data_IF_336337853738
#
_entry.id   IF_336337853738
#
_cell.length_a   1.000
_cell.length_b   1.000
_cell.length_c   1.000
_cell.angle_alpha   90.00
_cell.angle_beta   90.00
_cell.angle_gamma   90.00
#
_symmetry.space_group_name_H-M   'P 1'
#
loop_
_entity.id
_entity.type
_entity.pdbx_description
1 polymer ?
#
# COMPACT_ATOMS: atom_id res chain seq x y z
N UNK A 1 -2.63 5.44 29.00
CA UNK A 1 -1.96 4.87 27.96
C UNK A 1 -2.12 3.17 28.64
N UNK A 2 -3.20 2.42 27.49
CA UNK A 2 -3.12 1.32 27.55
C UNK A 2 -2.37 0.46 26.44
N UNK A 3 -1.44 -0.47 26.84
CA UNK A 3 -0.47 -1.49 25.72
C UNK A 3 -1.44 -1.93 25.12
N UNK A 4 -1.51 -1.56 23.98
CA UNK A 4 -1.74 -2.18 22.74
C UNK A 4 -0.93 -3.14 22.00
N UNK A 5 -1.04 -4.38 22.11
CA UNK A 5 -0.09 -5.43 21.88
C UNK A 5 0.68 -5.42 20.64
N UNK A 6 2.04 -5.26 20.62
CA UNK A 6 2.72 -5.09 19.87
C UNK A 6 3.04 -6.44 18.97
N UNK A 7 2.63 -7.10 18.92
CA UNK A 7 2.16 -8.40 17.80
C UNK A 7 1.44 -8.37 16.69
N UNK A 8 0.32 -6.92 16.15
CA UNK A 8 -0.38 -7.55 15.49
C UNK A 8 -0.05 -6.29 14.10
N UNK A 9 1.23 -5.42 14.47
CA UNK A 9 1.42 -4.48 13.22
C UNK A 9 2.13 -4.66 12.79
N UNK A 10 2.62 -5.85 12.34
CA UNK A 10 3.93 -5.96 11.45
C UNK A 10 3.72 -6.24 10.02
N UNK A 11 2.72 -6.39 9.61
CA UNK A 11 2.17 -6.54 8.57
C UNK A 11 2.06 -5.16 7.19
N UNK A 12 1.64 -4.06 7.49
CA UNK A 12 1.41 -3.00 6.81
C UNK A 12 2.51 -2.04 6.77
N UNK A 13 2.85 -1.81 5.01
CA UNK A 13 3.46 -0.87 5.00
C UNK A 13 3.50 0.67 5.51
N UNK A 14 1.80 1.05 5.96
CA UNK A 14 1.65 2.15 6.10
C UNK A 14 2.09 2.43 7.78
N UNK A 15 1.35 1.01 8.15
CA UNK A 15 1.39 1.53 9.78
C UNK A 15 2.31 1.11 10.37
N UNK A 16 3.34 0.49 9.70
CA UNK A 16 5.27 0.58 9.73
C UNK A 16 5.50 1.93 9.63
N UNK A 17 5.46 2.69 8.85
CA UNK A 17 5.87 4.09 8.48
C UNK A 17 5.56 4.47 10.08
N UNK A 18 4.11 4.83 10.22
CA UNK A 18 3.46 5.67 11.56
C UNK A 18 4.28 4.83 12.40
N UNK A 19 4.27 3.90 12.63
CA UNK A 19 5.34 3.40 13.70
C UNK A 19 6.80 3.70 13.78
N UNK A 20 7.60 3.61 12.77
CA UNK A 20 8.70 4.22 12.46
C UNK A 20 8.79 5.71 13.17
N UNK A 21 7.58 6.50 12.69
CA UNK A 21 7.64 7.77 13.11
C UNK A 21 7.12 7.97 14.96
N UNK A 22 6.83 7.16 14.87
CA UNK A 22 5.98 7.34 16.85
C UNK A 22 6.98 6.91 17.69
N UNK A 23 8.41 5.94 17.46
CA UNK A 23 9.54 6.06 18.30
C UNK A 23 10.00 7.09 17.74
N UNK A 24 9.96 8.08 18.71
CA UNK A 24 10.66 9.37 18.99
C UNK A 24 12.25 9.51 18.94
N UNK A 25 13.12 8.40 19.02
CA UNK A 25 14.30 7.96 18.76
C UNK A 25 14.82 7.76 17.54
N UNK A 26 13.75 7.60 16.16
CA UNK A 26 13.76 7.33 14.79
C UNK A 26 13.57 8.74 13.84
N UNK A 27 12.75 9.61 14.30
CA UNK A 27 12.79 10.79 13.18
C UNK A 27 13.45 11.04 12.08
N UNK A 28 15.40 11.04 12.62
CA UNK A 28 15.81 11.25 11.56
C UNK A 28 16.31 9.66 10.69
N UNK A 29 16.26 8.48 11.42
CA UNK A 29 16.02 7.08 10.19
C UNK A 29 15.02 6.74 9.74
N UNK A 30 13.84 7.51 9.88
CA UNK A 30 12.56 7.25 8.70
C UNK A 30 12.76 8.11 7.52
N UNK A 31 13.71 9.21 7.33
CA UNK A 31 13.68 9.76 6.31
C UNK A 31 14.89 9.66 5.49
N UNK A 32 15.99 8.68 5.73
CA UNK A 32 16.78 8.26 5.65
C UNK A 32 16.69 6.95 4.70
N UNK A 33 15.40 5.97 5.28
CA UNK A 33 15.09 4.98 5.00
C UNK A 33 14.14 5.60 3.16
N UNK A 34 13.59 5.64 3.91
CA UNK A 34 12.47 6.90 2.54
C UNK A 34 13.51 7.45 1.64
N UNK A 35 14.76 8.15 1.48
CA UNK A 35 15.59 8.71 0.91
C UNK A 35 15.94 7.60 0.00
N UNK A 36 16.37 6.67 0.76
CA UNK A 36 17.27 5.21 0.24
C UNK A 36 16.20 4.77 -0.76
N UNK A 37 14.98 4.28 -0.20
CA UNK A 37 14.17 3.78 -1.00
C UNK A 37 13.36 4.13 -2.11
N UNK A 38 13.29 5.76 -2.22
CA UNK A 38 13.43 7.00 -3.18
C UNK A 38 14.40 6.79 -3.89
N UNK A 39 15.70 6.49 -3.89
CA UNK A 39 16.95 6.44 -4.64
C UNK A 39 17.16 5.55 -5.37
N UNK A 40 16.94 4.06 -4.52
CA UNK A 40 16.72 2.94 -5.30
C UNK A 40 15.39 2.52 -6.24
N UNK A 41 14.77 2.97 -5.97
CA UNK A 41 12.99 3.29 -6.97
C UNK A 41 13.63 4.14 -8.17
N UNK A 42 14.34 5.17 -7.96
CA UNK A 42 14.33 5.91 -9.10
C UNK A 42 15.38 5.19 -9.96
N UNK A 43 16.59 4.91 -9.85
CA UNK A 43 17.53 3.95 -10.24
C UNK A 43 16.99 3.09 -11.24
N UNK A 44 15.81 2.12 -10.35
CA UNK A 44 15.32 1.51 -11.53
C UNK A 44 14.34 1.99 -12.35
N UNK A 45 13.77 2.65 -12.54
CA UNK A 45 12.67 3.65 -13.25
C UNK A 45 13.56 4.78 -14.16
N UNK A 46 14.93 5.12 -13.59
CA UNK A 46 16.04 5.71 -15.25
C UNK A 46 16.34 4.61 -15.84
N UNK A 47 16.84 3.05 -15.56
CA UNK A 47 16.81 2.29 -16.23
C UNK A 47 16.09 1.41 -17.15
N UNK A 48 14.80 1.44 -16.79
CA UNK A 48 13.59 0.82 -17.17
C UNK A 48 12.84 2.23 -18.21
N UNK A 49 13.51 3.13 -18.23
CA UNK A 49 13.16 4.59 -18.88
C UNK A 49 14.27 4.06 -20.08
N UNK A 50 15.74 3.73 -20.23
CA UNK A 50 16.56 3.28 -20.85
C UNK A 50 16.02 2.25 -21.89
N UNK A 51 15.83 0.89 -21.19
CA UNK A 51 15.02 -0.05 -21.84
C UNK A 51 13.88 -0.22 -22.63
N UNK A 52 13.38 1.11 -22.42
CA UNK A 52 11.73 1.13 -23.68
C UNK A 52 12.24 2.04 -24.43
N UNK A 53 13.48 2.81 -24.22
CA UNK A 53 13.71 3.85 -25.79
C UNK A 53 15.09 2.83 -26.44
N UNK A 54 15.04 1.67 -25.68
CA UNK A 54 16.15 0.92 -26.99
C UNK A 54 16.01 0.05 -27.62
N UNK A 55 14.10 0.18 -28.11
CA UNK A 55 14.12 -1.07 -28.77
C UNK A 55 13.06 -0.85 -30.17
N UNK A 56 12.34 -1.32 -30.78
CA UNK A 56 11.54 -0.90 -31.56
C UNK A 56 9.82 -1.52 -30.62
N UNK A 57 9.12 -0.63 -30.66
CA UNK A 57 7.89 -0.66 -29.69
C UNK A 57 6.88 -1.08 -30.74
N UNK A 58 6.55 -2.42 -31.13
CA UNK A 58 5.42 -3.42 -31.24
C UNK A 58 4.47 -3.58 -29.95
N UNK A 59 3.35 -3.00 -30.04
CA UNK A 59 2.51 -3.06 -28.82
C UNK A 59 2.35 -4.28 -27.81
N UNK A 60 2.73 -3.85 -27.06
CA UNK A 60 3.21 -4.76 -25.77
C UNK A 60 3.32 -4.06 -24.41
N UNK A 61 3.14 -4.87 -22.88
CA UNK A 61 3.58 -5.00 -22.17
C UNK A 61 4.89 -4.91 -21.79
N UNK A 62 5.14 -4.78 -20.00
CA UNK A 62 6.57 -4.56 -19.60
C UNK A 62 7.05 -5.70 -19.55
N UNK A 63 6.47 -6.42 -19.57
CA UNK A 63 7.68 -7.73 -19.82
C UNK A 63 7.98 -8.14 -21.70
N UNK A 64 7.15 -7.75 -22.60
CA UNK A 64 7.27 -7.99 -23.48
C UNK A 64 8.63 -7.14 -24.12
N UNK A 65 8.45 -5.89 -23.56
CA UNK A 65 9.63 -4.76 -23.49
C UNK A 65 10.88 -4.95 -22.91
N UNK A 66 11.00 -6.00 -21.54
CA UNK A 66 11.93 -6.59 -20.86
C UNK A 66 12.81 -7.57 -21.80
N UNK A 67 12.02 -8.40 -22.31
CA UNK A 67 12.32 -9.88 -23.03
C UNK A 67 13.10 -9.76 -24.27
N UNK A 68 12.82 -8.54 -24.82
CA UNK A 68 13.17 -7.76 -26.18
C UNK A 68 14.24 -7.05 -26.09
N UNK A 69 14.55 -6.38 -25.26
CA UNK A 69 15.94 -5.35 -25.14
C UNK A 69 17.29 -5.96 -24.02
N UNK A 70 16.65 -7.45 -23.40
CA UNK A 70 17.75 -7.39 -22.60
C UNK A 70 17.97 -9.25 -23.23
N UNK A 71 16.88 -9.76 -23.92
CA UNK A 71 16.97 -11.53 -24.22
C UNK A 71 16.21 -12.24 -23.68
N UNK A 72 15.76 -13.40 -23.90
CA UNK A 72 15.07 -14.26 -23.61
C UNK A 72 15.17 -14.64 -22.16
N UNK A 73 16.88 -14.88 -21.90
CA UNK A 73 16.91 -15.70 -20.38
C UNK A 73 17.23 -14.48 -18.96
N UNK A 74 17.26 -13.18 -19.49
CA UNK A 74 17.25 -11.99 -18.55
C UNK A 74 15.18 -11.72 -18.32
N UNK A 75 15.23 -11.51 -19.26
CA UNK A 75 13.13 -11.64 -19.48
C UNK A 75 12.74 -12.29 -18.76
N UNK A 76 13.03 -13.78 -19.08
CA UNK A 76 11.94 -14.83 -18.40
C UNK A 76 12.27 -14.65 -16.79
N UNK A 77 13.80 -14.64 -16.30
CA UNK A 77 13.91 -14.96 -15.11
C UNK A 77 13.65 -13.73 -13.98
N UNK A 78 13.75 -12.17 -15.00
CA UNK A 78 12.77 -11.30 -14.24
C UNK A 78 11.62 -10.84 -14.48
N UNK A 79 10.84 -11.64 -15.32
CA UNK A 79 9.30 -11.19 -15.43
C UNK A 79 8.77 -12.53 -14.01
N UNK A 80 9.07 -13.23 -13.93
CA UNK A 80 8.83 -14.36 -12.89
C UNK A 80 9.03 -13.88 -11.65
N UNK A 81 10.42 -12.86 -10.72
CA UNK A 81 10.25 -12.52 -9.95
C UNK A 81 9.20 -11.71 -10.22
N UNK A 82 8.95 -10.56 -10.84
CA UNK A 82 7.81 -9.83 -10.79
C UNK A 82 6.56 -10.56 -10.77
N UNK A 83 5.86 -10.85 -11.18
CA UNK A 83 4.91 -11.75 -11.17
C UNK A 83 4.64 -12.13 -9.65
N UNK A 84 6.02 -13.04 -9.07
CA UNK A 84 5.30 -13.37 -7.69
C UNK A 84 5.55 -12.17 -6.47
N UNK A 85 6.56 -11.17 -6.79
CA UNK A 85 6.31 -9.75 -6.14
C UNK A 85 4.45 -9.12 -5.95
N UNK A 86 4.12 -9.29 -7.15
CA UNK A 86 3.11 -8.83 -7.78
C UNK A 86 2.25 -9.59 -6.69
N UNK A 87 2.32 -10.96 -7.06
CA UNK A 87 1.06 -11.69 -6.16
C UNK A 87 0.90 -11.32 -4.61
N UNK A 88 2.26 -11.50 -4.00
CA UNK A 88 2.59 -11.39 -2.71
C UNK A 88 2.16 -10.13 -2.33
N UNK A 89 2.36 -8.55 -3.29
CA UNK A 89 1.76 -7.64 -2.91
C UNK A 89 0.21 -7.20 -2.75
N UNK A 90 -0.25 -8.25 -3.38
CA UNK A 90 -2.35 -8.33 -3.15
C UNK A 90 -2.41 -8.66 -1.90
N UNK A 91 -1.48 -10.24 -1.87
CA UNK A 91 -1.93 -10.07 -0.48
C UNK A 91 -1.67 -9.06 1.15
N UNK A 92 -0.66 -8.65 0.78
CA UNK A 92 -0.09 -7.53 1.48
C UNK A 92 -1.19 -6.07 1.57
N UNK A 93 -1.94 -5.55 0.43
CA UNK A 93 -2.82 -4.74 0.57
C UNK A 93 -3.71 -5.44 0.90
N UNK A 94 -4.33 -6.47 1.25
CA UNK A 94 -5.99 -7.15 1.25
C UNK A 94 -5.91 -7.74 2.50
N UNK A 95 -4.87 -7.73 3.30
CA UNK A 95 -4.78 -7.91 4.96
C UNK A 95 -4.31 -6.70 5.41
N UNK A 96 -3.98 -5.84 4.62
CA UNK A 96 -4.45 -4.36 5.74
C UNK A 96 -5.81 -3.40 5.34
N UNK A 97 -6.12 -3.92 4.29
CA UNK A 97 -7.84 -3.27 4.09
C UNK A 97 -8.47 -4.48 5.31
N UNK A 98 -7.69 -5.44 5.66
CA UNK A 98 -8.69 -6.31 6.55
C UNK A 98 -8.51 -6.05 7.58
N UNK A 99 -7.35 -5.43 8.07
CA UNK A 99 -6.98 -5.14 9.72
C UNK A 99 -7.76 -3.32 9.91
N UNK A 100 -7.65 -2.76 8.59
CA UNK A 100 -8.44 -1.68 8.88
C UNK A 100 -10.10 -1.39 8.93
N UNK A 101 -10.92 -2.73 8.48
CA UNK A 101 -12.27 -2.74 8.58
C UNK A 101 -12.07 -3.52 10.03
N UNK A 102 -11.37 -4.70 10.27
CA UNK A 102 -11.27 -5.14 11.72
C UNK A 102 -11.62 -3.77 12.67
N UNK A 103 -11.01 -3.16 12.31
CA UNK A 103 -10.28 -2.01 13.68
C UNK A 103 -11.64 -1.00 13.87
N UNK A 104 -12.19 -0.97 12.69
CA UNK A 104 -13.25 -0.09 12.58
C UNK A 104 -14.83 -0.43 12.99
N UNK A 105 -14.59 -2.13 12.87
CA UNK A 105 -15.48 -2.97 13.99
C UNK A 105 -15.55 -2.77 15.45
N UNK A 106 -14.33 -3.05 15.73
CA UNK A 106 -13.92 -2.95 16.69
C UNK A 106 -14.64 -1.54 18.11
N UNK A 107 -14.28 -0.59 17.29
CA UNK A 107 -14.64 0.79 17.65
C UNK A 107 -16.11 0.90 17.40
N UNK A 108 -16.87 0.29 16.73
CA UNK A 108 -18.18 0.00 16.85
C UNK A 108 -18.85 -0.97 17.60
N UNK A 109 -18.18 -2.17 18.44
CA UNK A 109 -19.14 -2.71 19.25
C UNK A 109 -19.07 -4.00 18.79
N UNK A 110 -19.14 -4.17 17.14
CA UNK A 110 -19.71 -4.98 16.71
C UNK A 110 -18.54 -6.65 16.29
N UNK A 111 -17.66 -7.16 16.69
CA UNK A 111 -17.09 -8.05 16.43
C UNK A 111 -17.86 -9.08 16.45
N UNK A 112 -17.29 -9.79 15.35
CA UNK A 112 -17.94 -11.24 15.17
C UNK A 112 -17.71 -12.41 15.71
N UNK A 113 -16.40 -12.65 16.37
CA UNK A 113 -15.46 -13.60 16.90
C UNK A 113 -14.44 -13.87 17.06
N UNK A 114 -13.21 -13.27 16.78
CA UNK A 114 -11.95 -13.03 17.52
C UNK A 114 -11.17 -11.92 16.23
N UNK A 115 -10.10 -11.36 16.81
CA UNK A 115 -9.81 -9.97 16.14
C UNK A 115 -8.63 -10.99 14.99
N UNK A 116 -7.90 -11.90 15.09
CA UNK A 116 -7.16 -12.75 14.14
C UNK A 116 -8.07 -13.13 13.46
N UNK A 117 -9.02 -13.60 13.68
CA UNK A 117 -9.61 -14.78 12.66
C UNK A 117 -10.72 -13.67 12.00
N UNK A 118 -11.23 -12.90 12.23
CA UNK A 118 -11.84 -12.09 11.85
C UNK A 118 -11.28 -10.69 10.64
N UNK A 119 -9.95 -11.02 10.69
CA UNK A 119 -8.97 -10.86 9.69
C UNK A 119 -9.14 -12.00 8.53
N UNK A 120 -8.51 -12.86 8.79
CA UNK A 120 -9.05 -13.75 7.90
C UNK A 120 -9.81 -14.43 6.68
N UNK A 121 -11.15 -14.24 7.67
CA UNK A 121 -12.23 -14.13 7.08
C UNK A 121 -12.60 -13.03 6.14
N UNK A 122 -12.82 -11.67 6.67
CA UNK A 122 -12.43 -10.46 5.73
C UNK A 122 -11.51 -10.42 4.22
N UNK A 123 -10.29 -10.69 4.69
CA UNK A 123 -9.22 -10.75 3.67
C UNK A 123 -9.53 -11.90 2.88
N UNK A 124 -10.09 -13.09 3.49
CA UNK A 124 -10.41 -14.18 2.44
C UNK A 124 -11.59 -13.90 1.45
N UNK A 125 -12.87 -12.94 2.00
CA UNK A 125 -13.74 -12.63 1.30
C UNK A 125 -13.71 -11.24 0.31
N UNK A 126 -12.32 -10.48 0.93
CA UNK A 126 -12.21 -9.76 0.17
C UNK A 126 -11.21 -10.06 -1.28
N UNK A 127 -10.65 -10.75 -1.19
CA UNK A 127 -9.77 -11.87 -2.36
C UNK A 127 -10.80 -12.08 -3.24
N UNK A 128 -11.36 -13.00 -2.75
CA UNK A 128 -12.40 -13.55 -4.08
C UNK A 128 -13.41 -12.53 -4.23
N UNK A 129 -13.61 -11.42 -3.96
CA UNK A 129 -14.35 -10.54 -4.44
C UNK A 129 -13.37 -9.71 -5.43
N UNK A 130 -12.69 -9.34 -4.97
CA UNK A 130 -11.34 -8.64 -6.06
C UNK A 130 -10.81 -9.58 -7.55
N UNK A 131 -10.82 -10.73 -6.80
CA UNK A 131 -10.51 -11.82 -8.35
C UNK A 131 -12.23 -11.94 -9.08
N UNK A 132 -12.75 -12.06 -8.62
CA UNK A 132 -14.02 -11.92 -9.28
C UNK A 132 -14.13 -10.38 -10.18
N UNK A 133 -14.25 -9.10 -9.84
CA UNK A 133 -13.56 -8.41 -10.18
C UNK A 133 -12.93 -8.28 -11.55
N UNK A 134 -11.61 -9.14 -11.20
CA UNK A 134 -10.31 -8.47 -11.76
C UNK A 134 -10.56 -9.76 -13.19
N UNK A 135 -11.37 -10.87 -12.92
CA UNK A 135 -11.85 -11.78 -14.69
C UNK A 135 -13.39 -11.30 -15.27
N UNK A 136 -14.11 -10.75 -14.53
CA UNK A 136 -15.19 -10.33 -14.83
C UNK A 136 -15.11 -8.83 -16.29
N UNK A 137 -14.26 -7.67 -16.19
CA UNK A 137 -13.40 -6.89 -17.02
C UNK A 137 -12.51 -5.96 -16.64
N UNK A 138 -11.59 -5.85 -17.03
CA UNK A 138 -10.76 -4.42 -17.19
C UNK A 138 -11.41 -3.25 -17.42
N UNK A 139 -12.32 -2.75 -18.45
CA UNK A 139 -12.57 -2.16 -19.12
C UNK A 139 -13.58 -0.56 -17.82
N UNK A 140 -14.52 -1.64 -16.80
CA UNK A 140 -14.82 -0.81 -15.47
C UNK A 140 -13.59 -0.41 -14.78
N UNK A 141 -12.63 -1.15 -14.73
CA UNK A 141 -11.08 -1.18 -13.44
C UNK A 141 -10.85 0.27 -13.86
N UNK A 142 -10.11 0.66 -15.48
CA UNK A 142 -9.59 1.55 -15.88
C UNK A 142 -10.22 2.55 -15.43
N UNK A 143 -11.74 2.73 -15.64
CA UNK A 143 -12.80 4.12 -15.63
C UNK A 143 -12.28 4.17 -14.15
N UNK A 144 -12.58 2.89 -12.74
CA UNK A 144 -12.63 3.13 -11.45
C UNK A 144 -11.21 3.58 -10.92
N UNK A 145 -10.20 3.56 -11.37
CA UNK A 145 -9.03 3.66 -11.14
C UNK A 145 -8.68 5.30 -10.65
N UNK A 146 -9.34 6.06 -11.77
CA UNK A 146 -9.30 7.00 -11.95
C UNK A 146 -10.02 8.07 -10.83
N UNK A 147 -11.03 7.36 -10.37
CA UNK A 147 -11.67 7.91 -9.75
C UNK A 147 -11.11 7.47 -7.92
N UNK A 148 -11.14 6.99 -7.76
CA UNK A 148 -9.83 6.13 -6.35
C UNK A 148 -8.77 6.66 -6.33
N UNK A 149 -7.71 7.83 -7.70
CA UNK A 149 -7.73 8.50 -7.40
C UNK A 149 -7.65 10.26 -7.12
N UNK A 150 -8.96 10.16 -7.61
CA UNK A 150 -9.50 11.69 -7.35
C UNK A 150 -9.79 11.64 -5.91
N UNK A 151 -10.30 10.77 -5.10
CA UNK A 151 -10.58 10.15 -3.65
C UNK A 151 -9.44 9.68 -2.83
N UNK A 152 -8.35 9.35 -3.04
CA UNK A 152 -7.19 9.42 -2.37
C UNK A 152 -6.51 11.00 -2.67
N UNK A 153 -6.79 11.96 -3.59
CA UNK A 153 -5.97 13.17 -3.65
C UNK A 153 -6.79 13.81 -2.27
N UNK A 154 -8.18 14.08 -2.54
CA UNK A 154 -8.87 14.90 -1.66
C UNK A 154 -8.58 14.26 -0.14
N UNK A 155 -8.52 12.38 -0.09
CA UNK A 155 -7.92 11.97 1.54
C UNK A 155 -6.84 12.79 1.84
N UNK A 156 -5.83 12.85 0.82
CA UNK A 156 -4.57 13.65 1.34
C UNK A 156 -4.94 14.76 1.81
N UNK A 157 -5.10 15.87 0.62
CA UNK A 157 -5.70 17.11 0.90
C UNK A 157 -6.37 17.53 2.35
N UNK A 158 -7.49 16.31 2.90
CA UNK A 158 -8.35 16.48 4.35
C UNK A 158 -7.21 16.30 5.39
N UNK A 159 -6.05 15.07 5.04
CA UNK A 159 -5.15 15.29 6.29
C UNK A 159 -3.81 16.37 5.96
N UNK A 160 -3.69 17.24 5.14
CA UNK A 160 -2.90 18.27 5.52
C UNK A 160 -4.10 19.17 5.97
N UNK A 161 -5.00 19.90 5.51
CA UNK A 161 -6.38 20.47 6.39
C UNK A 161 -6.22 20.41 7.69
N UNK A 162 -6.59 19.18 8.15
CA UNK A 162 -6.73 18.44 9.51
C UNK A 162 -5.70 18.51 9.98
N UNK A 163 -4.34 18.71 9.56
CA UNK A 163 -3.21 19.45 10.63
C UNK A 163 -3.09 20.48 11.37
N UNK A 164 -3.71 21.44 9.93
CA UNK A 164 -4.16 23.00 10.50
C UNK A 164 -4.70 23.55 11.29
N UNK A 165 -6.03 22.38 11.80
CA UNK A 165 -7.02 22.92 12.19
C UNK A 165 -6.75 22.50 13.51
N UNK A 166 -6.65 23.59 14.61
CA UNK A 166 -6.55 23.09 16.56
C UNK A 166 -7.58 22.35 16.77
N UNK A 167 -7.11 20.90 17.30
CA UNK A 167 -7.95 19.52 17.61
C UNK A 167 -8.85 20.43 19.08
N UNK A 168 -10.01 20.37 19.27
CA UNK A 168 -11.35 20.48 20.42
C UNK A 168 -10.90 19.56 21.68
N UNK A 169 -11.31 19.96 22.51
CA UNK A 169 -10.91 19.00 23.59
C UNK A 169 -10.80 17.64 23.68
N UNK A 170 -12.27 17.04 22.64
CA UNK A 170 -12.63 15.79 22.72
C UNK A 170 -11.45 15.29 21.90
N UNK A 171 -10.73 15.31 20.43
CA UNK A 171 -9.83 15.13 19.55
C UNK A 171 -8.45 14.76 20.75
N UNK A 172 -7.98 15.79 21.65
CA UNK A 172 -7.21 15.89 23.01
C UNK A 172 -6.83 14.89 23.30
N UNK A 173 -8.55 14.24 23.71
CA UNK A 173 -8.77 13.61 24.99
C UNK A 173 -8.01 11.78 24.25
N UNK A 174 -8.17 11.44 23.14
CA UNK A 174 -7.63 10.01 21.96
C UNK A 174 -6.61 10.20 21.18
N UNK A 175 -5.81 11.42 22.00
CA UNK A 175 -4.54 11.23 21.99
C UNK A 175 -4.09 12.29 20.26
N UNK A 176 -4.58 12.45 19.49
CA UNK A 176 -4.53 13.29 18.72
C UNK A 176 -3.73 14.52 18.98
N UNK A 177 -2.35 14.60 19.35
CA UNK A 177 -1.53 15.83 19.79
C UNK A 177 -0.94 16.90 17.99
N UNK A 178 -1.28 17.70 18.24
CA UNK A 178 -1.07 18.91 16.93
C UNK A 178 0.69 18.53 17.02
N UNK A 179 1.16 18.76 16.22
CA UNK A 179 2.37 18.96 16.31
C UNK A 179 3.16 20.42 16.39
N UNK A 180 3.41 20.10 18.06
CA UNK A 180 4.57 20.96 18.88
C UNK A 180 5.87 20.93 18.37
#
# INVERSE_FOLDING_TARGET
>A
MPSLNSGLYHFLPFLIIIDLLNHKTLEGLGVIIIGLAVTVTGITGLSTSAIVTNGYVRGGGAYYLISRSLGPEFGGSIGLIFAFANAVAVAMYVVGFAETVVDLLKESDSMMVDPTNDIRIIGSITVVILLGISVAGMEWEAKAQVILLVILLIAIANFFIGTVIPSNNEKKARGFFNYQ
#
